data_IF_933961382039
#
_entry.id   IF_933961382039
#
_cell.length_a   1.000
_cell.length_b   1.000
_cell.length_c   1.000
_cell.angle_alpha   90.00
_cell.angle_beta   90.00
_cell.angle_gamma   90.00
#
_symmetry.space_group_name_H-M   'P 1'
#
loop_
_entity.id
_entity.type
_entity.pdbx_description
1 polymer ?
#
# COMPACT_ATOMS: atom_id res chain seq x y z
N UNK A 1 -16.03 -16.22 11.47
CA UNK A 1 -15.19 -16.20 10.90
C UNK A 1 -14.35 -15.27 11.05
N UNK A 2 -13.01 -15.45 11.48
CA UNK A 2 -11.83 -14.26 11.67
C UNK A 2 -10.78 -15.28 11.40
N UNK A 3 -9.79 -14.84 10.49
CA UNK A 3 -8.42 -14.98 10.03
C UNK A 3 -7.66 -14.03 10.06
N UNK A 4 -6.36 -14.29 9.95
CA UNK A 4 -5.50 -13.41 9.94
C UNK A 4 -4.21 -14.36 9.29
N UNK A 5 -3.77 -13.43 8.47
CA UNK A 5 -2.41 -13.95 7.19
C UNK A 5 -1.29 -12.98 7.24
N UNK A 6 0.03 -13.24 7.04
CA UNK A 6 1.13 -12.19 7.33
C UNK A 6 0.97 -12.50 5.76
N UNK A 7 1.36 -11.32 5.58
CA UNK A 7 1.98 -11.54 3.56
C UNK A 7 3.28 -10.81 3.34
N UNK A 8 3.66 -11.51 2.55
CA UNK A 8 5.17 -10.53 2.27
C UNK A 8 4.71 -10.66 0.28
N UNK A 9 4.80 -8.87 0.45
CA UNK A 9 5.44 -8.52 -1.03
C UNK A 9 6.54 -8.41 -1.66
N UNK A 10 6.46 -8.73 -2.81
CA UNK A 10 7.88 -8.76 -3.04
C UNK A 10 8.53 -7.63 -2.89
N UNK A 11 9.92 -7.07 -3.00
CA UNK A 11 10.32 -5.66 -3.64
C UNK A 11 9.86 -5.11 -4.42
N UNK A 12 9.59 -4.01 -4.49
CA UNK A 12 9.39 -2.79 -5.54
C UNK A 12 10.07 -1.91 -5.63
N UNK A 13 10.48 -0.98 -6.93
CA UNK A 13 11.14 0.10 -6.91
C UNK A 13 10.59 0.96 -6.10
N UNK A 14 10.99 2.26 -5.99
CA UNK A 14 10.05 3.29 -4.98
C UNK A 14 9.17 3.86 -6.22
N UNK A 15 7.71 3.94 -6.19
CA UNK A 15 6.68 4.22 -6.83
C UNK A 15 5.05 3.89 -6.72
N UNK A 16 4.43 4.05 -6.92
CA UNK A 16 2.80 3.17 -6.79
C UNK A 16 3.04 2.23 -7.88
N UNK A 17 2.20 0.94 -6.74
CA UNK A 17 2.29 -0.18 -7.49
C UNK A 17 1.30 -1.26 -7.31
N UNK A 18 0.18 -1.56 -7.90
CA UNK A 18 -0.84 -2.09 -8.02
C UNK A 18 -0.27 -3.67 -7.26
N UNK A 19 -0.88 -4.11 -6.65
CA UNK A 19 -0.81 -5.18 -5.83
C UNK A 19 -2.03 -6.38 -5.43
N UNK A 20 -3.31 -5.44 -6.22
CA UNK A 20 -4.16 -6.43 -6.20
C UNK A 20 -4.31 -8.06 -5.85
N UNK A 21 -3.50 -8.34 -7.22
CA UNK A 21 -3.11 -9.61 -7.48
C UNK A 21 -2.17 -10.51 -7.07
N UNK A 22 -1.42 -9.80 -6.49
CA UNK A 22 -0.20 -10.68 -5.26
C UNK A 22 -0.58 -10.49 -4.38
N UNK A 23 -1.48 -9.95 -4.04
CA UNK A 23 -2.24 -9.33 -2.58
C UNK A 23 -3.37 -11.15 -2.26
N UNK A 24 -4.16 -10.77 -3.50
CA UNK A 24 -4.77 -11.92 -3.70
C UNK A 24 -4.60 -13.40 -3.81
N UNK A 25 -3.36 -13.63 -4.91
CA UNK A 25 -2.69 -14.82 -4.68
C UNK A 25 -2.78 -15.83 -3.18
N UNK A 26 -2.54 -14.94 -2.23
CA UNK A 26 -1.74 -15.70 -1.16
C UNK A 26 -3.01 -15.35 0.12
N UNK A 27 -4.28 -14.78 -0.26
CA UNK A 27 -5.07 -15.34 0.56
C UNK A 27 -6.06 -16.62 0.35
N UNK A 28 -6.59 -17.23 1.62
CA UNK A 28 -7.90 -18.03 1.48
C UNK A 28 -8.56 -17.81 0.59
N UNK A 29 -9.78 -18.11 0.45
CA UNK A 29 -11.14 -18.41 -0.13
C UNK A 29 -11.87 -17.14 0.93
N UNK A 30 -12.43 -16.25 0.24
CA UNK A 30 -13.01 -14.98 1.11
C UNK A 30 -14.34 -15.82 1.38
N UNK A 31 -15.48 -15.27 3.27
CA UNK A 31 -16.11 -15.48 2.92
C UNK A 31 -16.99 -14.77 2.06
N UNK A 32 -18.48 -15.23 2.32
CA UNK A 32 -19.16 -14.44 1.25
C UNK A 32 -19.82 -13.07 1.76
N UNK A 33 -19.68 -12.77 3.30
CA UNK A 33 -20.10 -11.43 3.32
C UNK A 33 -19.26 -11.06 4.77
N UNK A 34 -18.95 -9.46 4.66
CA UNK A 34 -17.72 -9.40 6.02
C UNK A 34 -16.71 -8.05 5.06
N UNK A 35 -15.66 -8.07 5.88
CA UNK A 35 -14.65 -7.11 5.68
C UNK A 35 -12.90 -7.91 5.67
N UNK A 36 -12.44 -7.33 5.12
CA UNK A 36 -10.81 -7.51 4.88
C UNK A 36 -10.28 -5.95 5.76
N UNK A 37 -8.90 -6.44 5.88
CA UNK A 37 -8.49 -4.89 6.57
C UNK A 37 -6.94 -5.68 6.41
N UNK A 38 -6.52 -4.94 5.45
CA UNK A 38 -5.13 -4.67 5.18
C UNK A 38 -4.13 -3.74 5.82
N UNK A 39 -3.21 -4.45 6.72
CA UNK A 39 -2.31 -3.85 7.70
C UNK A 39 -0.74 -3.12 7.30
N UNK A 40 -0.27 -2.60 7.04
CA UNK A 40 1.20 -2.60 6.74
C UNK A 40 2.02 -2.22 7.85
N UNK A 41 3.34 -3.24 7.68
CA UNK A 41 3.76 -2.91 8.83
C UNK A 41 5.22 -2.22 8.79
N UNK A 42 5.11 -1.00 8.37
CA UNK A 42 6.64 -0.12 7.39
C UNK A 42 5.88 1.09 8.03
N UNK A 43 6.87 1.95 8.20
CA UNK A 43 6.84 3.45 8.42
C UNK A 43 7.54 4.23 6.97
N UNK A 44 7.82 3.33 6.08
CA UNK A 44 8.56 4.25 4.55
C UNK A 44 7.85 4.00 3.69
N UNK A 45 6.94 3.32 3.89
CA UNK A 45 5.54 2.55 2.58
C UNK A 45 4.18 2.88 3.09
N UNK A 46 3.31 2.78 1.94
CA UNK A 46 2.01 3.04 2.42
C UNK A 46 0.70 2.06 1.65
N UNK A 47 -0.43 2.27 1.91
CA UNK A 47 -1.39 1.54 0.90
C UNK A 47 -2.42 2.57 0.69
N UNK A 48 -2.72 2.44 -0.43
CA UNK A 48 -3.97 3.21 -0.89
C UNK A 48 -4.84 1.93 -2.35
N UNK A 49 -5.95 2.78 -2.48
CA UNK A 49 -7.24 2.41 -3.52
C UNK A 49 -7.21 3.47 -4.33
N UNK A 50 -6.71 3.08 -5.63
CA UNK A 50 -6.69 4.57 -6.75
C UNK A 50 -7.15 3.59 -8.14
N UNK A 51 -7.07 4.20 -9.05
CA UNK A 51 -7.36 3.57 -10.58
C UNK A 51 -6.39 2.68 -10.86
N UNK A 52 -6.99 1.72 -11.33
CA UNK A 52 -6.40 0.45 -12.05
C UNK A 52 -5.88 -0.21 -13.14
N UNK A 53 -6.22 1.13 -13.79
CA UNK A 53 -6.09 0.96 -15.69
C UNK A 53 -5.02 1.56 -15.89
N UNK A 54 -4.86 3.33 -16.03
CA UNK A 54 -3.86 4.12 -16.74
C UNK A 54 -2.74 4.16 -15.99
N UNK A 55 -1.83 3.89 -16.71
CA UNK A 55 -0.50 3.61 -16.02
C UNK A 55 -0.20 5.38 -15.45
N UNK A 56 -0.53 6.40 -16.63
CA UNK A 56 -0.50 7.70 -16.01
C UNK A 56 -0.83 8.14 -14.64
N UNK A 57 -1.44 8.01 -14.19
CA UNK A 57 -1.95 7.53 -12.21
C UNK A 57 -1.03 7.31 -12.18
N UNK A 58 -0.24 6.47 -11.89
CA UNK A 58 0.80 5.88 -11.03
C UNK A 58 2.04 7.00 -11.25
N UNK A 59 2.19 7.00 -12.72
CA UNK A 59 3.45 8.05 -12.91
C UNK A 59 2.94 9.79 -12.44
N UNK A 60 1.69 10.35 -12.48
CA UNK A 60 1.52 11.66 -11.82
C UNK A 60 1.16 11.72 -10.35
N UNK A 61 0.89 10.52 -9.62
CA UNK A 61 1.10 10.39 -8.17
C UNK A 61 2.62 10.21 -8.00
N UNK A 62 3.77 9.67 -8.29
CA UNK A 62 5.21 9.77 -7.96
C UNK A 62 5.59 10.95 -8.13
N UNK A 63 5.31 11.79 -9.01
CA UNK A 63 5.63 13.36 -9.31
C UNK A 63 4.86 14.63 -8.12
N UNK A 64 3.63 13.65 -7.90
CA UNK A 64 2.79 14.83 -7.09
C UNK A 64 3.67 14.74 -5.20
N UNK A 65 3.38 13.47 -5.46
CA UNK A 65 4.34 12.94 -4.09
C UNK A 65 5.60 13.62 -3.46
N UNK A 66 6.24 13.39 -4.90
CA UNK A 66 8.39 14.26 -4.40
C UNK A 66 7.99 15.68 -4.68
N UNK A 67 6.69 16.19 -5.34
CA UNK A 67 6.80 17.44 -5.05
C UNK A 67 6.06 18.13 -3.27
N UNK A 68 5.52 16.98 -2.82
CA UNK A 68 4.39 17.43 -1.65
C UNK A 68 5.71 17.87 -0.60
N UNK A 69 6.55 16.09 -1.04
CA UNK A 69 7.61 15.95 0.24
C UNK A 69 8.64 15.53 -0.72
N UNK A 70 9.84 16.99 -0.79
CA UNK A 70 10.91 16.79 -1.28
C UNK A 70 11.87 16.28 -0.94
N UNK A 71 12.83 15.79 -0.99
CA UNK A 71 13.74 15.25 -0.72
C UNK A 71 15.34 16.43 -0.55
N UNK A 72 15.79 16.21 0.33
CA UNK A 72 17.21 17.24 0.84
C UNK A 72 16.58 18.59 0.91
N UNK A 73 15.62 18.49 2.00
CA UNK A 73 15.34 19.98 2.98
C UNK A 73 15.97 20.46 4.20
N UNK A 74 16.51 21.65 4.07
CA UNK A 74 17.81 21.71 5.11
C UNK A 74 17.07 21.80 6.31
N UNK A 75 16.09 22.04 6.63
CA UNK A 75 15.36 21.83 7.83
C UNK A 75 14.73 19.79 8.35
N UNK A 76 15.20 19.21 7.52
CA UNK A 76 15.23 17.85 8.28
C UNK A 76 16.12 17.57 8.87
N UNK A 77 15.72 16.42 9.77
CA UNK A 77 17.05 16.27 11.14
C UNK A 77 17.14 14.70 11.10
N UNK A 78 16.71 13.87 10.04
CA UNK A 78 16.78 12.68 10.07
C UNK A 78 17.42 12.44 8.66
N UNK A 79 18.38 12.35 8.63
CA UNK A 79 19.08 12.08 7.53
C UNK A 79 20.07 11.22 7.43
N UNK A 80 20.30 10.50 8.26
CA UNK A 80 21.71 9.33 8.51
C UNK A 80 21.57 8.25 7.10
N UNK A 81 19.94 7.81 7.00
CA UNK A 81 19.48 6.67 6.06
C UNK A 81 19.26 7.07 4.74
N UNK A 82 19.90 7.74 4.71
CA UNK A 82 19.34 8.12 3.27
C UNK A 82 18.58 9.25 2.74
N UNK A 83 18.59 10.04 1.69
CA UNK A 83 17.89 11.07 1.42
C UNK A 83 16.32 11.14 1.04
N UNK A 84 15.88 9.87 0.59
CA UNK A 84 14.58 9.50 0.48
C UNK A 84 14.02 9.07 1.89
N UNK A 85 14.94 8.75 3.06
CA UNK A 85 14.09 8.32 3.83
C UNK A 85 12.90 9.21 4.88
N UNK A 86 13.39 10.07 5.25
CA UNK A 86 12.61 11.08 5.79
C UNK A 86 11.38 11.53 4.97
N UNK A 87 11.69 11.78 3.73
CA UNK A 87 10.31 11.90 2.79
C UNK A 87 9.09 10.93 2.82
N UNK A 88 10.23 9.45 2.74
CA UNK A 88 9.30 8.46 3.02
C UNK A 88 8.72 8.10 4.38
N UNK A 89 8.86 8.47 5.39
CA UNK A 89 8.39 8.48 6.15
C UNK A 89 6.71 9.43 6.13
N UNK A 90 7.09 10.95 6.04
CA UNK A 90 6.25 11.64 5.68
C UNK A 90 4.96 11.43 4.58
N UNK A 91 5.43 10.70 3.72
CA UNK A 91 4.68 10.52 2.30
C UNK A 91 3.61 9.15 3.23
N UNK A 92 4.39 8.13 3.58
CA UNK A 92 3.70 6.97 4.28
C UNK A 92 2.35 7.20 5.64
N UNK A 93 2.79 8.52 5.78
CA UNK A 93 1.84 9.18 6.82
C UNK A 93 0.50 9.89 6.44
N UNK A 94 1.20 10.62 5.12
CA UNK A 94 0.14 11.15 4.29
C UNK A 94 -0.83 9.75 3.85
N UNK A 95 -0.46 9.07 2.83
CA UNK A 95 -1.07 7.67 2.46
C UNK A 95 -1.78 7.20 3.37
N UNK A 96 -1.26 6.76 4.41
CA UNK A 96 -1.45 5.82 5.56
C UNK A 96 -0.97 4.38 5.18
N UNK A 97 -1.18 3.66 6.13
CA UNK A 97 -0.60 2.13 6.36
C UNK A 97 -1.89 0.99 6.01
N UNK A 98 -3.05 1.32 6.16
CA UNK A 98 -4.24 0.87 6.56
C UNK A 98 -5.65 0.92 5.81
N UNK A 99 -5.89 -0.62 4.66
CA UNK A 99 -7.00 -0.26 4.01
C UNK A 99 -8.08 -1.61 4.99
N UNK A 100 -9.84 -1.04 4.89
CA UNK A 100 -10.82 -1.76 4.84
C UNK A 100 -11.45 -1.59 3.87
N UNK A 101 -12.10 -3.05 3.14
CA UNK A 101 -12.63 -3.02 2.03
C UNK A 101 -13.94 -3.98 2.08
N UNK A 102 -15.08 -4.00 1.38
CA UNK A 102 -16.20 -4.56 2.20
C UNK A 102 -15.75 -6.08 1.63
N UNK A 103 -16.51 -7.27 1.79
CA UNK A 103 -16.33 -8.17 1.01
C UNK A 103 -18.24 -8.45 1.11
N UNK A 104 -18.10 -8.91 -0.71
CA UNK A 104 -19.82 -9.21 -1.03
C UNK A 104 -20.05 -10.07 -1.88
N UNK A 105 -20.56 -11.57 -1.41
CA UNK A 105 -20.60 -12.43 -2.61
C UNK A 105 -19.51 -12.88 -2.83
N UNK A 106 -18.74 -13.22 -1.84
CA UNK A 106 -16.94 -14.28 -1.67
C UNK A 106 -16.09 -13.27 -2.36
N UNK A 107 -16.48 -11.67 -3.09
CA UNK A 107 -15.41 -11.01 -4.06
C UNK A 107 -15.18 -9.77 -2.52
N UNK A 108 -14.41 -8.92 -3.18
CA UNK A 108 -14.02 -7.66 -2.94
C UNK A 108 -14.97 -6.45 -3.33
N UNK A 109 -15.62 -5.99 -2.67
CA UNK A 109 -16.54 -5.29 -3.46
C UNK A 109 -16.01 -3.68 -3.43
N UNK A 110 -15.21 -3.85 -4.70
CA UNK A 110 -14.67 -2.40 -4.90
C UNK A 110 -15.50 -1.91 -6.38
N UNK A 111 -15.15 -0.42 -6.27
CA UNK A 111 -15.17 -0.56 -7.73
C UNK A 111 -14.60 -1.13 -8.75
N UNK A 112 -15.14 -0.54 -10.63
CA UNK A 112 -14.49 -1.31 -11.14
C UNK A 112 -13.00 -0.70 -11.63
N UNK A 113 -12.89 0.68 -11.29
CA UNK A 113 -11.63 1.70 -11.54
C UNK A 113 -10.83 1.24 -10.50
N UNK A 114 -11.33 0.81 -8.97
CA UNK A 114 -10.28 0.55 -8.13
C UNK A 114 -9.91 -0.51 -7.87
N UNK A 115 -8.45 -0.30 -7.28
CA UNK A 115 -6.80 -0.83 -7.38
C UNK A 115 -6.39 -1.39 -6.17
N UNK A 116 -5.94 -2.16 -5.44
CA UNK A 116 -4.93 -1.92 -4.01
C UNK A 116 -3.30 -1.98 -4.36
N UNK A 117 -3.17 -0.38 -3.94
CA UNK A 117 -1.87 -0.18 -4.32
C UNK A 117 -1.19 -0.49 -3.03
N UNK A 118 0.37 -0.52 -3.26
CA UNK A 118 1.50 -0.27 -2.24
C UNK A 118 2.13 0.55 -2.59
N UNK A 119 2.15 2.14 -2.36
CA UNK A 119 2.69 3.18 -2.14
C UNK A 119 4.41 2.87 -1.84
N UNK A 120 5.19 2.63 -2.33
CA UNK A 120 6.96 2.05 -1.97
C UNK A 120 7.37 3.40 -2.21
N UNK A 121 7.82 3.81 -1.32
CA UNK A 121 8.72 5.81 -0.79
C UNK A 121 9.76 5.76 -0.92
N UNK A 122 10.76 4.11 -0.66
CA UNK A 122 11.94 4.08 -0.62
C UNK A 122 12.52 3.82 -1.83
N UNK A 123 14.19 4.03 -2.24
CA UNK A 123 14.59 3.26 -3.28
C UNK A 123 15.42 2.18 -3.51
N UNK A 124 15.28 1.66 -2.05
CA UNK A 124 15.71 0.39 -1.61
C UNK A 124 14.82 -0.18 -0.22
N UNK A 125 13.02 0.14 -0.23
CA UNK A 125 12.54 -0.51 0.61
C UNK A 125 12.70 -2.43 0.71
N UNK A 126 12.94 -3.27 0.20
CA UNK A 126 12.87 -4.25 0.46
C UNK A 126 11.39 -5.11 0.08
N UNK A 127 11.42 -6.68 0.78
CA UNK A 127 10.43 -6.94 0.96
C UNK A 127 9.51 -6.34 1.77
N UNK A 128 7.82 -6.20 1.70
CA UNK A 128 6.93 -5.27 2.55
C UNK A 128 6.57 -6.39 3.00
N UNK A 129 5.81 -6.24 4.59
CA UNK A 129 4.94 -7.60 4.95
C UNK A 129 3.63 -6.45 5.42
N UNK A 130 2.32 -7.20 5.34
CA UNK A 130 1.08 -6.60 5.61
C UNK A 130 0.75 -8.06 6.36
N UNK A 131 -0.44 -7.24 7.44
CA UNK A 131 -1.43 -8.12 8.15
C UNK A 131 -2.55 -8.15 7.42
N UNK A 132 -3.28 -9.31 7.33
CA UNK A 132 -4.49 -9.15 6.81
C UNK A 132 -5.58 -9.76 7.98
N UNK A 133 -6.09 -8.76 7.90
CA UNK A 133 -7.65 -9.97 8.73
C UNK A 133 -8.81 -9.79 8.12
N UNK A 134 -9.42 -10.89 7.84
CA UNK A 134 -10.79 -11.04 7.17
C UNK A 134 -11.82 -11.68 8.75
N UNK A 135 -12.47 -10.80 8.24
CA UNK A 135 -13.52 -11.20 9.45
C UNK A 135 -15.00 -11.47 8.84
N UNK A 136 -15.84 -12.36 8.61
CA UNK A 136 -17.04 -12.49 8.00
C UNK A 136 -17.65 -13.96 7.75
N UNK A 137 -18.76 -14.31 7.14
CA UNK A 137 -19.41 -15.09 7.54
C UNK A 137 -19.66 -15.82 6.10
#
# INVERSE_FOLDING_TARGET
>A
MIQQIEITLTPKSRGFHLVTGELMRQLPKLPKTGVINIFCKHTSCGLSINENADPDVRTDMETIFNRLVPENRPEYEHTLEGADDMPAHAKSTLSGVSLTIPITDGRLNMGIWQGIYLCEYRNHGGARKLVVTIIGE
#
